data_IF_336560408442
#
_entry.id   IF_336560408442
#
_cell.length_a   1.000
_cell.length_b   1.000
_cell.length_c   1.000
_cell.angle_alpha   90.00
_cell.angle_beta   90.00
_cell.angle_gamma   90.00
#
_symmetry.space_group_name_H-M   'P 1'
#
loop_
_entity.id
_entity.type
_entity.pdbx_description
1 polymer ?
#
# COMPACT_ATOMS: atom_id res chain seq x y z
N UNK A 1 4.15 17.32 18.15
CA UNK A 1 3.07 17.55 16.78
C UNK A 1 2.25 18.38 16.65
N UNK A 2 2.08 19.15 15.50
CA UNK A 2 0.98 20.16 15.40
C UNK A 2 -0.36 19.36 15.25
N UNK A 3 -1.24 20.03 15.94
CA UNK A 3 -2.94 19.45 15.72
C UNK A 3 -3.09 19.19 14.68
N UNK A 4 -3.17 20.19 13.52
CA UNK A 4 -3.21 20.12 11.98
C UNK A 4 -2.78 18.89 11.31
N UNK A 5 -2.00 18.04 11.17
CA UNK A 5 -1.93 16.85 10.77
C UNK A 5 -2.17 15.38 11.30
N UNK A 6 -3.49 15.59 12.31
CA UNK A 6 -3.57 14.55 13.51
C UNK A 6 -4.09 13.61 12.00
N UNK A 7 -4.91 14.46 11.42
CA UNK A 7 -6.00 13.18 10.54
C UNK A 7 -5.31 12.54 9.94
N UNK A 8 -4.02 13.05 9.09
CA UNK A 8 -3.26 12.22 8.28
C UNK A 8 -2.51 11.15 9.21
N UNK A 9 -2.43 11.00 10.34
CA UNK A 9 -2.38 10.17 11.42
C UNK A 9 -3.26 9.53 11.18
N UNK A 10 -4.63 9.50 11.51
CA UNK A 10 -5.92 8.95 11.57
C UNK A 10 -5.71 8.03 10.01
N UNK A 11 -5.73 8.56 8.97
CA UNK A 11 -6.32 8.21 7.63
C UNK A 11 -5.12 7.09 7.50
N UNK A 12 -3.94 7.22 7.86
CA UNK A 12 -2.21 6.56 7.34
C UNK A 12 -2.66 5.14 8.43
N UNK A 13 -3.29 5.34 9.21
CA UNK A 13 -2.96 4.67 10.76
C UNK A 13 -4.08 3.59 10.21
N UNK A 14 -5.92 4.05 9.90
CA UNK A 14 -6.86 3.25 9.61
C UNK A 14 -6.56 2.12 8.49
N UNK A 15 -5.62 3.35 7.02
CA UNK A 15 -5.30 2.49 6.10
C UNK A 15 -4.31 1.16 6.90
N UNK A 16 -3.75 1.32 7.69
CA UNK A 16 -2.66 -0.10 8.25
C UNK A 16 -3.54 -0.93 8.35
N UNK A 17 -4.49 -0.97 9.28
CA UNK A 17 -5.48 -1.53 9.75
C UNK A 17 -6.37 -2.31 8.82
N UNK A 18 -6.79 -1.85 7.95
CA UNK A 18 -7.73 -2.17 6.84
C UNK A 18 -6.70 -3.09 6.09
N UNK A 19 -5.52 -3.23 5.57
CA UNK A 19 -4.35 -3.82 5.08
C UNK A 19 -4.35 -5.20 5.83
N UNK A 20 -4.46 -4.82 7.44
CA UNK A 20 -4.58 -6.92 7.89
C UNK A 20 -5.59 -7.11 7.72
N UNK A 21 -7.21 -6.26 7.57
CA UNK A 21 -8.07 -7.18 7.32
C UNK A 21 -8.42 -7.82 6.02
N UNK A 22 -7.81 -7.01 5.04
CA UNK A 22 -7.96 -7.37 3.53
C UNK A 22 -7.25 -8.70 3.61
N UNK A 23 -6.13 -9.01 3.93
CA UNK A 23 -4.88 -9.67 3.82
C UNK A 23 -5.49 -11.56 4.36
N UNK A 24 -5.46 -10.99 5.77
CA UNK A 24 -6.78 -11.88 6.51
C UNK A 24 -7.81 -12.80 5.68
N UNK A 25 -8.82 -11.74 5.40
CA UNK A 25 -10.06 -12.35 4.40
C UNK A 25 -9.47 -12.88 2.96
N UNK A 26 -8.47 -12.18 2.34
CA UNK A 26 -8.29 -13.02 0.98
C UNK A 26 -7.34 -13.95 1.73
N UNK A 27 -6.51 -14.27 2.39
CA UNK A 27 -5.47 -15.74 2.53
C UNK A 27 -6.50 -16.93 3.52
N UNK A 28 -6.64 -16.58 4.76
CA UNK A 28 -7.23 -17.58 5.26
C UNK A 28 -9.22 -17.76 5.34
N UNK A 29 -9.33 -17.13 4.62
CA UNK A 29 -11.21 -16.92 4.92
C UNK A 29 -11.65 -17.80 3.73
N UNK A 30 -12.59 -18.41 3.91
CA UNK A 30 -13.28 -19.50 2.84
C UNK A 30 -13.27 -18.52 1.75
N UNK A 31 -13.18 -18.99 0.54
CA UNK A 31 -13.27 -18.30 -0.85
C UNK A 31 -14.60 -17.58 -1.24
N UNK A 32 -15.62 -18.58 -0.75
CA UNK A 32 -17.07 -18.30 -1.06
C UNK A 32 -17.40 -17.15 -0.43
N UNK A 33 -17.10 -16.71 1.10
CA UNK A 33 -17.31 -15.96 2.14
C UNK A 33 -16.38 -14.44 1.73
N UNK A 34 -15.16 -14.83 0.95
CA UNK A 34 -14.04 -13.81 1.31
C UNK A 34 -14.46 -12.87 -0.23
N UNK A 35 -15.19 -13.62 -1.36
CA UNK A 35 -15.37 -13.14 -2.40
C UNK A 35 -16.59 -13.01 -2.84
N UNK A 36 -17.85 -13.37 -2.13
CA UNK A 36 -19.02 -13.34 -2.46
C UNK A 36 -19.83 -12.49 -0.99
N UNK A 37 -19.63 -12.61 -0.19
CA UNK A 37 -20.13 -12.16 1.51
C UNK A 37 -20.10 -10.61 1.11
N UNK A 38 -21.19 -10.08 2.11
CA UNK A 38 -21.25 -8.74 2.38
C UNK A 38 -20.33 -8.39 3.08
N UNK A 39 -19.30 -9.16 4.10
CA UNK A 39 -18.32 -9.36 4.94
C UNK A 39 -17.03 -8.99 3.94
N UNK A 40 -16.89 -9.93 2.90
CA UNK A 40 -15.88 -10.03 1.97
C UNK A 40 -15.84 -8.43 1.04
N UNK A 41 -17.05 -8.43 0.73
CA UNK A 41 -17.21 -6.98 -0.15
C UNK A 41 -16.73 -5.50 0.73
N UNK A 42 -16.86 -5.70 1.80
CA UNK A 42 -16.84 -4.41 2.57
C UNK A 42 -15.39 -4.19 3.08
N UNK A 43 -14.51 -5.86 3.52
CA UNK A 43 -13.21 -5.51 3.80
C UNK A 43 -12.75 -5.35 2.70
N UNK A 44 -12.68 -6.39 1.30
CA UNK A 44 -11.85 -5.45 -0.04
C UNK A 44 -12.33 -4.07 -0.16
N UNK A 45 -13.25 -3.58 -0.21
CA UNK A 45 -13.50 -2.35 -0.22
C UNK A 45 -12.41 -1.52 0.42
N UNK A 46 -12.49 -1.57 1.66
CA UNK A 46 -11.12 -0.96 2.89
C UNK A 46 -10.31 -1.23 2.63
N UNK A 47 -9.95 -2.64 1.93
CA UNK A 47 -8.24 -2.91 1.65
C UNK A 47 -7.78 -2.39 0.23
N UNK A 48 -9.15 -1.93 -0.96
CA UNK A 48 -8.31 -1.64 -1.78
C UNK A 48 -7.92 -0.05 -1.66
N UNK A 49 -9.08 0.80 -2.00
CA UNK A 49 -8.88 2.20 -2.21
C UNK A 49 -8.26 2.98 -0.56
N UNK A 50 -9.12 2.73 0.53
CA UNK A 50 -8.67 3.04 2.24
C UNK A 50 -7.10 3.07 2.42
N UNK A 51 -6.76 1.92 1.38
CA UNK A 51 -5.49 1.34 2.04
C UNK A 51 -4.27 2.09 1.26
N UNK A 52 -3.73 1.04 0.62
CA UNK A 52 -2.30 1.34 -0.22
C UNK A 52 -2.31 2.77 -1.01
N UNK A 53 -3.33 3.03 -1.85
CA UNK A 53 -3.58 4.74 -2.27
C UNK A 53 -3.35 5.54 -1.58
N UNK A 54 -4.29 5.31 0.14
CA UNK A 54 -4.13 6.43 1.06
C UNK A 54 -2.66 6.38 1.87
N UNK A 55 -2.18 5.26 1.34
CA UNK A 55 -0.26 5.67 2.11
C UNK A 55 0.46 6.08 1.68
N UNK A 56 -0.11 6.13 -0.09
CA UNK A 56 1.39 6.50 -1.05
C UNK A 56 0.87 7.75 -1.48
N UNK A 57 -0.81 8.51 -1.23
CA UNK A 57 -0.67 10.10 -1.12
C UNK A 57 -0.20 10.65 0.29
N UNK A 58 -0.36 10.02 1.25
CA UNK A 58 0.29 10.47 2.35
C UNK A 58 1.16 9.97 2.60
N UNK A 59 2.23 9.82 2.22
CA UNK A 59 3.61 9.35 1.82
C UNK A 59 3.85 10.73 1.08
N UNK A 60 3.24 11.13 0.11
CA UNK A 60 3.83 12.28 -0.82
C UNK A 60 3.30 13.26 -0.31
N UNK A 61 2.04 13.67 0.61
CA UNK A 61 2.20 14.68 1.76
C UNK A 61 2.99 14.91 2.52
N UNK A 62 3.58 14.03 3.55
CA UNK A 62 4.71 14.51 4.31
C UNK A 62 5.68 14.62 3.75
N UNK A 63 6.02 13.96 2.85
CA UNK A 63 7.58 14.63 1.58
C UNK A 63 6.62 15.98 1.23
N UNK A 64 6.43 16.09 0.99
CA UNK A 64 6.26 17.91 0.81
C UNK A 64 6.15 18.89 1.89
N UNK A 65 5.62 18.02 3.17
CA UNK A 65 5.38 19.15 4.14
C UNK A 65 6.58 19.17 5.10
N UNK A 66 7.63 18.40 4.65
CA UNK A 66 8.63 18.26 5.26
C UNK A 66 10.03 19.70 4.13
N UNK A 67 9.74 20.45 5.51
CA UNK A 67 10.77 22.02 5.46
C UNK A 67 11.98 21.80 4.74
N UNK A 68 13.04 21.01 4.80
CA UNK A 68 14.62 20.84 4.02
C UNK A 68 14.41 19.34 3.63
N UNK A 69 15.04 19.11 2.18
CA UNK A 69 15.42 18.74 2.04
C UNK A 69 16.96 18.51 0.99
N UNK A 70 17.57 17.54 1.54
CA UNK A 70 19.14 17.31 0.81
C UNK A 70 19.42 15.93 0.21
N UNK A 71 19.49 16.86 -1.31
CA UNK A 71 18.66 15.40 -2.57
C UNK A 71 19.48 13.96 -1.75
N UNK A 72 20.72 14.19 -1.52
CA UNK A 72 21.73 12.86 -1.32
C UNK A 72 20.74 11.83 -0.09
N UNK A 73 20.21 12.92 1.07
CA UNK A 73 19.26 12.29 2.10
C UNK A 73 17.99 11.34 1.22
N UNK A 74 17.29 11.94 0.90
CA UNK A 74 15.97 11.53 -0.23
C UNK A 74 16.74 10.49 -1.29
N UNK A 75 17.48 10.66 -2.28
CA UNK A 75 17.93 9.51 -2.82
C UNK A 75 18.33 8.11 -1.54
N UNK A 76 19.21 8.67 -0.39
CA UNK A 76 19.46 7.22 0.56
C UNK A 76 18.10 6.66 0.89
N UNK A 77 17.32 7.16 1.17
CA UNK A 77 15.67 6.91 1.58
C UNK A 77 15.17 6.28 0.88
N UNK A 78 15.01 7.06 -0.75
CA UNK A 78 14.27 5.86 -2.03
C UNK A 78 14.94 4.70 -1.60
N UNK A 79 16.50 4.51 -1.78
CA UNK A 79 17.06 3.21 -2.10
C UNK A 79 17.08 2.42 -0.70
N UNK A 80 16.43 2.78 0.80
CA UNK A 80 16.33 2.27 1.90
C UNK A 80 14.90 1.45 1.77
N UNK A 81 14.08 2.09 1.42
CA UNK A 81 12.85 1.70 1.05
C UNK A 81 12.46 0.71 -0.10
N UNK A 82 13.33 0.60 -1.34
CA UNK A 82 13.20 -0.36 -1.96
C UNK A 82 14.07 -1.53 -1.56
N UNK A 83 15.14 -1.04 -0.53
CA UNK A 83 15.76 -2.39 -0.11
C UNK A 83 15.08 -3.40 0.74
N UNK A 84 14.04 -2.80 1.46
CA UNK A 84 13.15 -3.34 2.67
C UNK A 84 12.28 -3.77 2.12
N UNK A 85 11.53 -3.44 1.13
CA UNK A 85 10.84 -4.72 0.59
C UNK A 85 11.25 -6.03 -0.12
N UNK A 86 11.96 -6.11 -0.23
CA UNK A 86 12.80 -7.45 -0.68
C UNK A 86 13.46 -7.51 0.90
N UNK A 87 13.99 -6.96 1.91
CA UNK A 87 14.02 -7.31 2.78
C UNK A 87 12.95 -7.91 3.63
N UNK A 88 11.47 -8.00 2.94
CA UNK A 88 10.48 -8.12 4.05
C UNK A 88 10.34 -9.65 3.37
N UNK A 89 10.21 -9.92 1.99
CA UNK A 89 10.10 -10.38 0.96
C UNK A 89 10.40 -11.82 1.88
N UNK A 90 12.03 -11.84 2.22
CA UNK A 90 12.96 -12.83 3.02
C UNK A 90 12.58 -13.22 4.02
N UNK A 91 11.93 -12.20 4.33
CA UNK A 91 10.94 -12.54 6.00
C UNK A 91 9.67 -13.45 5.83
N UNK A 92 9.10 -13.00 4.74
CA UNK A 92 7.98 -13.43 4.74
C UNK A 92 7.97 -14.74 4.20
N UNK A 93 8.97 -15.15 3.70
CA UNK A 93 9.50 -16.82 3.18
C UNK A 93 9.80 -17.61 4.62
N UNK A 94 11.24 -16.79 4.96
CA UNK A 94 11.93 -17.37 5.91
C UNK A 94 10.94 -17.86 7.48
N UNK A 95 10.13 -17.36 7.61
CA UNK A 95 9.46 -17.22 9.13
C UNK A 95 8.13 -17.97 8.69
N UNK A 96 7.47 -18.36 7.90
CA UNK A 96 6.39 -19.55 7.26
C UNK A 96 7.58 -20.77 7.32
N UNK A 97 8.56 -20.42 6.58
CA UNK A 97 9.16 -21.86 6.34
C UNK A 97 9.94 -22.43 7.77
N UNK A 98 10.24 -21.98 8.47
CA UNK A 98 10.81 -22.16 10.20
C UNK A 98 9.93 -22.46 10.71
N UNK A 99 8.17 -22.35 10.70
CA UNK A 99 7.17 -22.71 11.40
C UNK A 99 7.12 -23.90 10.60
N UNK A 100 6.76 -24.33 9.58
CA UNK A 100 6.63 -25.38 9.08
C UNK A 100 7.02 -26.63 9.92
N UNK A 101 8.40 -26.42 9.27
CA UNK A 101 9.52 -27.23 9.97
C UNK A 101 9.38 -27.80 11.33
N UNK A 102 8.80 -26.71 11.74
CA UNK A 102 8.51 -27.26 13.32
C UNK A 102 7.33 -27.61 13.85
N UNK A 103 6.09 -27.12 13.24
CA UNK A 103 4.74 -28.04 13.46
C UNK A 103 4.77 -29.52 12.31
N UNK A 104 5.59 -29.54 11.46
CA UNK A 104 5.22 -30.59 10.58
C UNK A 104 6.86 -31.72 10.63
N UNK A 105 7.01 -32.62 11.30
CA UNK A 105 8.18 -33.47 11.19
C UNK A 105 8.38 -34.04 9.65
N UNK A 106 9.35 -33.70 9.27
CA UNK A 106 9.60 -34.10 7.70
C UNK A 106 9.77 -35.98 7.91
N UNK A 107 8.24 -36.38 7.12
CA UNK A 107 8.14 -37.70 6.68
C UNK A 107 9.07 -37.90 5.05
N UNK A 108 10.26 -38.19 5.24
CA UNK A 108 11.52 -38.15 3.90
C UNK A 108 10.97 -38.92 3.26
N UNK A 109 9.78 -39.31 2.29
CA UNK A 109 9.72 -40.60 1.92
C UNK A 109 8.95 -40.45 0.95
N UNK A 110 9.32 -39.31 0.04
CA UNK A 110 9.07 -39.55 -1.46
C UNK A 110 9.76 -38.19 -2.40
N UNK A 111 11.04 -38.72 -3.25
CA UNK A 111 11.73 -38.21 -4.21
C UNK A 111 10.66 -37.84 -5.14
N UNK A 112 9.53 -36.31 -4.96
CA UNK A 112 9.09 -36.51 -6.45
C UNK A 112 10.09 -35.17 -7.21
N UNK A 113 9.86 -35.20 -8.69
CA UNK A 113 10.69 -34.31 -9.36
C UNK A 113 10.19 -32.77 -9.21
N UNK A 114 9.67 -32.56 -8.07
CA UNK A 114 9.10 -31.51 -7.67
C UNK A 114 10.25 -30.05 -7.24
N UNK A 115 11.10 -30.63 -6.69
CA UNK A 115 12.82 -29.91 -6.59
C UNK A 115 13.03 -28.67 -7.05
N UNK A 116 13.21 -29.14 -8.76
CA UNK A 116 13.52 -28.23 -10.03
C UNK A 116 12.64 -26.94 -9.53
N UNK A 117 10.85 -26.82 -9.33
CA UNK A 117 9.74 -25.91 -9.06
C UNK A 117 10.26 -25.38 -7.96
N UNK A 118 10.86 -25.58 -6.63
CA UNK A 118 11.25 -25.15 -5.33
C UNK A 118 11.98 -24.45 -5.44
N UNK A 119 12.97 -24.42 -6.14
CA UNK A 119 14.34 -23.42 -6.16
C UNK A 119 13.61 -21.90 -6.96
N UNK A 120 12.68 -22.35 -8.21
CA UNK A 120 12.09 -21.14 -9.00
C UNK A 120 10.82 -20.65 -7.88
N UNK A 121 10.07 -21.20 -7.18
CA UNK A 121 9.44 -20.58 -6.49
C UNK A 121 10.05 -19.87 -5.71
N UNK A 122 11.09 -20.19 -4.78
CA UNK A 122 11.66 -19.44 -3.73
C UNK A 122 12.55 -18.22 -4.68
N UNK A 123 12.69 -18.31 -5.62
CA UNK A 123 13.51 -17.23 -6.02
C UNK A 123 12.34 -16.27 -6.49
N UNK A 124 11.24 -16.30 -7.00
CA UNK A 124 9.67 -15.94 -7.71
C UNK A 124 9.35 -15.10 -6.78
N UNK A 125 9.28 -15.94 -5.45
CA UNK A 125 8.90 -15.46 -3.97
C UNK A 125 9.36 -13.80 -3.62
N UNK A 126 10.81 -14.12 -3.54
CA UNK A 126 11.59 -13.22 -3.31
C UNK A 126 12.05 -11.87 -3.93
N UNK A 127 11.66 -12.34 -5.23
CA UNK A 127 12.07 -10.98 -6.19
C UNK A 127 10.28 -10.54 -6.56
N UNK A 128 9.48 -10.95 -5.77
CA UNK A 128 7.99 -10.27 -6.11
C UNK A 128 8.06 -8.70 -5.59
N UNK A 129 7.69 -7.67 -6.65
CA UNK A 129 7.67 -6.06 -6.36
C UNK A 129 6.49 -5.78 -5.55
N UNK A 130 6.28 -5.66 -4.71
CA UNK A 130 5.29 -5.00 -3.19
C UNK A 130 5.36 -3.34 -3.09
N UNK A 131 4.75 -2.57 -2.55
CA UNK A 131 4.43 -1.39 -2.38
C UNK A 131 5.69 -0.81 -1.79
N UNK A 132 6.41 -1.32 -1.22
CA UNK A 132 7.71 -1.08 -0.40
C UNK A 132 8.96 -0.43 -1.27
N UNK A 133 8.59 -1.60 -2.61
CA UNK A 133 9.79 -1.08 -3.88
C UNK A 133 9.18 -0.06 -4.51
N UNK A 134 7.65 -0.12 -4.85
CA UNK A 134 6.82 1.14 -5.71
C UNK A 134 7.06 2.22 -4.78
N UNK A 135 6.91 2.13 -3.54
CA UNK A 135 7.25 3.09 -2.18
C UNK A 135 8.62 3.92 -2.77
N UNK A 136 9.72 3.45 -2.22
CA UNK A 136 10.75 3.39 -3.09
C UNK A 136 11.58 4.50 -4.20
N UNK A 137 11.07 3.80 -5.17
CA UNK A 137 10.78 4.32 -6.67
C UNK A 137 10.20 5.21 -6.89
N UNK A 138 8.83 5.74 -6.18
CA UNK A 138 7.87 7.03 -5.62
C UNK A 138 8.54 8.09 -5.15
N UNK A 139 9.42 7.71 -4.16
CA UNK A 139 10.21 8.50 -3.39
C UNK A 139 11.23 9.06 -4.19
N UNK A 140 11.92 8.56 -4.96
CA UNK A 140 13.45 8.86 -6.20
C UNK A 140 12.49 9.85 -7.11
N UNK A 141 10.85 9.39 -7.20
CA UNK A 141 10.29 10.48 -8.72
C UNK A 141 10.56 12.10 -7.87
N UNK A 142 9.84 11.79 -6.84
CA UNK A 142 9.20 12.91 -5.59
C UNK A 142 10.85 13.99 -5.34
N UNK A 143 12.10 12.82 -5.48
CA UNK A 143 13.13 13.58 -4.76
C UNK A 143 13.64 14.41 -6.10
N UNK A 144 13.33 13.74 -7.28
CA UNK A 144 13.45 14.35 -8.62
C UNK A 144 12.91 15.65 -9.02
N UNK A 145 11.19 15.46 -8.41
CA UNK A 145 10.95 16.55 -8.75
C UNK A 145 10.72 17.35 -7.94
N UNK A 146 11.59 17.30 -7.22
CA UNK A 146 11.80 18.33 -5.87
C UNK A 146 12.68 19.38 -6.15
N UNK A 147 13.94 18.68 -6.23
CA UNK A 147 15.39 18.81 -6.79
C UNK A 147 15.19 19.39 -8.46
N UNK A 148 13.92 19.23 -9.49
CA UNK A 148 13.83 20.03 -10.05
C UNK A 148 13.08 21.29 -9.99
N UNK A 149 12.67 21.49 -8.54
CA UNK A 149 11.82 22.40 -8.47
C UNK A 149 10.23 22.71 -9.03
N UNK A 150 9.69 21.57 -9.57
CA UNK A 150 8.43 21.46 -9.99
C UNK A 150 7.45 21.95 -9.16
N UNK A 151 6.60 23.46 -10.60
CA UNK A 151 5.50 24.06 -9.80
C UNK A 151 4.14 22.63 -10.01
N UNK A 152 3.53 22.97 -9.15
CA UNK A 152 2.17 22.25 -8.83
C UNK A 152 1.45 22.32 -10.37
N UNK A 153 1.72 22.90 -11.42
CA UNK A 153 0.92 22.94 -12.50
C UNK A 153 2.09 21.52 -13.52
N UNK A 154 3.33 21.51 -13.36
CA UNK A 154 4.42 20.56 -13.89
C UNK A 154 3.79 18.70 -13.42
N UNK A 155 3.66 19.22 -12.03
CA UNK A 155 3.08 18.46 -11.72
C UNK A 155 2.30 17.23 -12.03
N UNK A 156 1.04 18.25 -12.37
CA UNK A 156 -0.41 18.14 -13.05
C UNK A 156 -0.34 17.23 -14.22
N UNK A 157 0.38 17.95 -14.97
CA UNK A 157 0.81 17.70 -16.08
C UNK A 157 1.75 16.16 -16.27
N UNK A 158 2.38 15.78 -15.27
CA UNK A 158 3.09 14.52 -15.20
C UNK A 158 1.91 13.50 -14.83
N UNK A 159 1.15 13.68 -13.75
CA UNK A 159 0.23 13.21 -13.09
C UNK A 159 -0.52 13.10 -14.90
N UNK A 160 -1.17 13.50 -15.52
CA UNK A 160 -2.13 13.05 -16.59
C UNK A 160 -1.09 12.27 -17.66
N UNK A 161 -0.17 12.82 -17.68
CA UNK A 161 0.75 11.86 -18.65
C UNK A 161 1.42 10.28 -18.17
N UNK A 162 1.22 10.04 -17.00
CA UNK A 162 1.08 8.83 -16.28
C UNK A 162 -0.52 8.28 -16.71
N UNK A 163 -1.64 8.76 -16.35
CA UNK A 163 -2.77 8.77 -16.25
C UNK A 163 -3.01 8.13 -17.56
N UNK A 164 -2.86 8.99 -18.75
CA UNK A 164 -3.02 8.66 -20.28
C UNK A 164 -1.71 7.55 -20.30
N UNK A 165 -0.90 7.62 -20.27
CA UNK A 165 0.45 6.53 -20.95
C UNK A 165 0.98 5.38 -20.31
N UNK A 166 -0.03 4.96 -19.10
CA UNK A 166 -0.03 3.81 -18.32
C UNK A 166 -0.18 2.67 -19.05
N UNK A 167 -1.23 2.52 -19.63
CA UNK A 167 -2.00 1.44 -20.26
C UNK A 167 -1.17 1.41 -20.99
N UNK A 168 -0.33 1.88 -22.12
CA UNK A 168 -0.12 1.88 -23.54
C UNK A 168 1.37 0.77 -22.97
N UNK A 169 1.95 0.88 -21.85
CA UNK A 169 3.42 0.36 -21.50
C UNK A 169 3.65 -0.79 -20.85
N UNK A 170 2.35 -1.65 -19.86
CA UNK A 170 1.86 -2.55 -18.90
C UNK A 170 2.25 -3.86 -19.68
N UNK A 171 2.72 -4.66 -19.43
CA UNK A 171 3.72 -5.92 -20.23
C UNK A 171 4.19 -6.00 -21.07
N UNK A 172 4.72 -4.34 -21.37
CA UNK A 172 6.14 -4.49 -22.70
C UNK A 172 7.21 -5.19 -21.89
N UNK A 173 7.23 -6.14 -22.65
CA UNK A 173 8.60 -6.82 -22.18
C UNK A 173 9.81 -6.67 -23.19
N UNK A 174 10.97 -7.62 -22.74
CA UNK A 174 12.20 -7.36 -23.55
C UNK A 174 12.77 -8.90 -23.75
N UNK A 175 13.23 -9.58 -24.81
CA UNK A 175 13.64 -10.75 -25.25
C UNK A 175 14.92 -10.94 -24.67
N UNK A 176 15.53 -9.64 -23.95
CA UNK A 176 16.73 -10.02 -23.30
C UNK A 176 16.48 -9.95 -21.06
N UNK A 177 16.54 -10.94 -21.07
CA UNK A 177 15.70 -11.49 -19.54
C UNK A 177 16.67 -9.85 -18.69
N UNK A 178 17.98 -10.09 -18.63
CA UNK A 178 18.04 -8.55 -17.71
C UNK A 178 17.77 -7.70 -17.69
N UNK A 179 17.36 -7.17 -18.70
CA UNK A 179 16.57 -5.47 -18.71
C UNK A 179 15.14 -5.78 -18.94
N UNK A 180 14.81 -7.07 -18.81
CA UNK A 180 13.38 -7.39 -18.61
C UNK A 180 13.52 -7.32 -16.95
N UNK A 181 13.93 -7.83 -16.39
CA UNK A 181 14.37 -7.51 -15.03
C UNK A 181 14.29 -6.00 -13.99
N UNK A 182 15.22 -5.27 -14.86
CA UNK A 182 15.36 -4.37 -14.10
C UNK A 182 14.19 -3.49 -14.63
N UNK A 183 13.62 -3.52 -16.09
CA UNK A 183 11.94 -2.87 -15.98
C UNK A 183 10.91 -3.23 -15.59
N UNK A 184 10.61 -4.62 -14.88
CA UNK A 184 9.89 -5.08 -14.45
C UNK A 184 9.08 -3.98 -13.45
N UNK A 185 9.79 -3.62 -12.47
CA UNK A 185 9.20 -2.76 -11.34
C UNK A 185 8.01 -1.16 -11.92
N UNK A 186 8.91 -1.29 -12.93
CA UNK A 186 8.05 0.26 -13.72
C UNK A 186 6.98 -0.33 -14.00
N UNK A 187 6.46 -1.37 -15.15
CA UNK A 187 5.00 -1.26 -15.46
C UNK A 187 4.50 -2.81 -15.34
N UNK A 188 5.67 -3.63 -15.27
CA UNK A 188 5.22 -4.94 -14.97
C UNK A 188 5.33 -5.69 -16.57
N UNK A 189 6.36 -6.98 -16.75
CA UNK A 189 6.22 -7.16 -17.99
C UNK A 189 5.34 -8.74 -17.93
N UNK A 190 5.40 -9.86 -17.16
CA UNK A 190 4.75 -10.85 -16.53
C UNK A 190 4.06 -10.45 -14.92
N UNK A 191 2.75 -10.38 -15.21
CA UNK A 191 1.66 -9.76 -13.62
C UNK A 191 1.83 -10.52 -13.51
N UNK A 192 2.66 -11.96 -12.75
CA UNK A 192 2.48 -12.65 -11.81
C UNK A 192 4.09 -11.73 -10.58
N UNK A 193 4.87 -11.30 -10.67
CA UNK A 193 5.74 -10.88 -9.99
C UNK A 193 6.05 -9.15 -9.81
N UNK A 194 4.65 -8.59 -10.15
CA UNK A 194 4.75 -6.74 -9.73
C UNK A 194 3.02 -6.54 -9.46
N UNK A 195 2.84 -6.52 -7.94
CA UNK A 195 1.67 -6.04 -7.65
C UNK A 195 2.02 -4.57 -7.67
N UNK A 196 2.59 -3.80 -7.59
CA UNK A 196 2.92 -2.15 -7.27
C UNK A 196 3.53 -1.72 -8.54
N UNK A 197 3.25 -2.07 -9.66
CA UNK A 197 4.11 -1.23 -10.69
C UNK A 197 4.08 0.43 -10.73
N UNK A 198 5.25 1.12 -10.92
CA UNK A 198 5.37 2.07 -10.90
C UNK A 198 4.37 2.81 -11.81
N UNK A 199 4.32 2.62 -12.71
CA UNK A 199 2.94 2.98 -13.57
C UNK A 199 1.94 2.50 -13.49
N UNK A 200 0.52 2.40 -12.73
CA UNK A 200 0.30 3.75 -12.43
C UNK A 200 0.41 4.27 -10.98
N UNK A 201 0.95 3.93 -10.46
CA UNK A 201 1.04 4.27 -8.84
C UNK A 201 2.19 5.77 -8.06
N UNK A 202 2.64 5.94 -9.51
CA UNK A 202 3.62 7.32 -8.88
C UNK A 202 2.74 8.47 -9.05
N UNK A 203 1.16 8.30 -9.43
CA UNK A 203 0.17 9.01 -9.66
C UNK A 203 -0.24 9.44 -7.99
N UNK A 204 -0.23 8.84 -7.12
CA UNK A 204 -0.56 8.63 -6.06
C UNK A 204 0.04 9.79 -5.18
N UNK A 205 1.75 9.51 -5.18
CA UNK A 205 2.97 10.09 -4.01
C UNK A 205 2.39 11.84 -4.54
N UNK A 206 2.66 11.75 -6.13
CA UNK A 206 2.59 13.12 -6.90
C UNK A 206 1.39 13.80 -6.61
N UNK A 207 0.12 13.37 -6.35
CA UNK A 207 -1.23 14.32 -6.16
C UNK A 207 -0.78 14.46 -4.60
N UNK A 208 0.13 13.26 -3.28
CA UNK A 208 0.62 13.66 -2.22
C UNK A 208 0.98 15.42 -2.22
N UNK A 209 2.10 15.37 -2.90
CA UNK A 209 2.82 16.40 -3.06
C UNK A 209 1.77 17.80 -3.76
N UNK A 210 1.51 17.93 -4.42
CA UNK A 210 0.44 18.98 -4.32
C UNK A 210 -0.59 19.03 -2.90
N UNK A 211 -1.64 17.93 -2.28
CA UNK A 211 -1.57 18.29 -1.18
C UNK A 211 -0.74 18.77 -0.17
N UNK A 212 0.21 18.07 -0.12
CA UNK A 212 1.06 18.94 1.27
C UNK A 212 1.68 20.01 0.91
N UNK A 213 2.02 20.35 -0.21
CA UNK A 213 2.51 21.87 -0.59
C UNK A 213 0.66 22.84 0.13
N UNK A 214 -0.12 22.49 -0.25
CA UNK A 214 -1.35 23.16 -0.07
C UNK A 214 -1.34 22.81 1.65
N UNK A 215 -1.43 22.39 2.05
CA UNK A 215 -1.37 21.75 3.28
C UNK A 215 -0.57 22.51 4.33
N UNK A 216 0.48 22.84 4.16
CA UNK A 216 1.42 23.40 4.56
C UNK A 216 1.52 24.96 4.82
N UNK A 217 0.49 25.90 4.30
CA UNK A 217 0.42 27.13 4.50
C UNK A 217 -1.47 27.11 5.49
N UNK A 218 -0.98 27.37 6.66
CA UNK A 218 -2.24 27.44 7.65
C UNK A 218 -3.32 28.22 6.97
N UNK A 219 -3.19 28.97 5.89
CA UNK A 219 -5.04 30.13 5.18
C UNK A 219 -5.12 28.31 4.48
N UNK A 220 -5.02 27.27 4.10
CA UNK A 220 -5.11 26.99 2.83
C UNK A 220 -5.38 25.28 3.87
N UNK A 221 -5.08 25.22 5.16
CA UNK A 221 -5.92 24.12 5.62
C UNK A 221 -6.70 24.47 6.92
N UNK A 222 -8.01 24.62 6.33
CA UNK A 222 -9.56 25.34 6.83
C UNK A 222 -10.62 24.33 6.42
N UNK A 223 -11.60 24.77 7.53
CA UNK A 223 -12.80 23.31 8.04
C UNK A 223 -13.16 23.77 6.28
N UNK A 224 -13.20 25.31 5.68
CA UNK A 224 -13.94 25.17 4.27
C UNK A 224 -13.57 24.70 3.10
N UNK A 225 -11.99 24.83 3.18
CA UNK A 225 -11.30 24.19 1.96
C UNK A 225 -11.03 22.53 2.10
N UNK A 226 -11.03 22.07 3.45
CA UNK A 226 -11.44 20.75 3.50
C UNK A 226 -12.59 20.40 2.55
N UNK A 227 -14.16 21.08 2.81
CA UNK A 227 -15.63 20.94 2.36
C UNK A 227 -15.46 21.03 0.57
N UNK A 228 -14.24 21.87 0.28
CA UNK A 228 -14.17 22.01 -0.99
C UNK A 228 -13.21 20.92 -1.70
N UNK A 229 -12.32 20.23 -0.90
CA UNK A 229 -11.85 19.39 -1.28
C UNK A 229 -12.91 17.73 -1.24
N UNK A 230 -13.33 18.05 -0.58
CA UNK A 230 -14.42 16.74 -0.35
C UNK A 230 -15.53 16.96 -1.81
N UNK A 231 -15.76 18.19 -2.00
CA UNK A 231 -16.89 18.22 -3.14
C UNK A 231 -16.08 18.00 -4.50
N UNK A 232 -14.65 18.81 -4.21
CA UNK A 232 -14.28 18.28 -5.74
C UNK A 232 -13.93 16.88 -5.93
N UNK A 233 -13.50 16.39 -5.07
CA UNK A 233 -13.74 14.79 -4.27
C UNK A 233 -14.68 14.08 -4.91
N UNK A 234 -15.85 14.30 -4.65
CA UNK A 234 -17.49 14.19 -5.32
C UNK A 234 -17.14 13.66 -6.81
N UNK A 235 -17.15 14.83 -7.17
CA UNK A 235 -16.78 15.20 -8.84
C UNK A 235 -15.87 14.05 -9.39
N UNK A 236 -15.27 14.07 -8.99
CA UNK A 236 -13.69 13.40 -9.45
C UNK A 236 -14.14 11.74 -9.32
N UNK A 237 -14.95 11.54 -8.13
CA UNK A 237 -15.13 10.44 -7.82
C UNK A 237 -16.55 9.44 -9.21
N UNK A 238 -17.51 10.49 -9.59
CA UNK A 238 -18.53 10.41 -10.15
C UNK A 238 -18.13 10.32 -11.71
N UNK A 239 -17.06 11.25 -11.86
CA UNK A 239 -16.34 11.42 -13.80
C UNK A 239 -15.85 10.42 -13.68
N UNK A 240 -14.60 9.61 -12.83
CA UNK A 240 -14.09 8.42 -12.70
C UNK A 240 -15.43 6.95 -13.21
N UNK A 241 -16.58 7.20 -12.05
CA UNK A 241 -17.44 5.94 -12.42
C UNK A 241 -18.16 5.92 -13.81
N UNK A 242 -18.15 7.57 -14.58
CA UNK A 242 -18.50 7.60 -15.76
C UNK A 242 -17.72 6.95 -16.74
N UNK A 243 -16.39 7.26 -16.24
CA UNK A 243 -15.04 6.66 -17.49
C UNK A 243 -15.51 4.91 -17.43
N UNK A 244 -15.49 5.02 -16.24
CA UNK A 244 -15.48 3.36 -15.74
C UNK A 244 -16.79 2.58 -16.33
N UNK A 245 -17.57 3.34 -16.68
CA UNK A 245 -18.97 2.35 -17.22
C UNK A 245 -18.24 2.06 -18.98
N UNK A 246 -17.50 2.66 -19.49
CA UNK A 246 -17.17 2.42 -21.25
C UNK A 246 -16.26 1.53 -21.09
N UNK A 247 -16.17 0.92 -20.45
CA UNK A 247 -15.33 -0.61 -20.18
C UNK A 247 -14.53 -1.27 -18.55
N UNK A 248 -16.19 -1.94 -18.04
CA UNK A 248 -15.39 -2.28 -16.80
C UNK A 248 -14.44 -2.99 -16.56
N UNK A 249 -13.82 -4.42 -17.52
CA UNK A 249 -12.76 -5.44 -17.12
C UNK A 249 -11.66 -4.25 -17.49
N UNK A 250 -11.44 -3.14 -18.00
CA UNK A 250 -10.31 -2.45 -18.33
C UNK A 250 -9.77 -1.49 -17.39
N UNK A 251 -10.84 -1.34 -16.95
CA UNK A 251 -10.78 0.18 -15.69
C UNK A 251 -10.87 -0.65 -14.23
N UNK A 252 -11.05 -1.86 -14.06
CA UNK A 252 -10.82 -2.83 -12.67
C UNK A 252 -10.48 -3.90 -12.77
N UNK A 253 -10.45 -4.84 -13.80
CA UNK A 253 -10.16 -6.13 -14.24
C UNK A 253 -8.78 -6.42 -13.35
N UNK A 254 -8.11 -5.59 -13.26
CA UNK A 254 -6.60 -5.59 -12.55
C UNK A 254 -6.17 -4.44 -11.70
N UNK A 255 -6.70 -4.91 -10.23
CA UNK A 255 -6.48 -3.69 -9.46
C UNK A 255 -4.69 -3.31 -9.51
N UNK A 256 -4.07 -4.28 -9.19
CA UNK A 256 -2.64 -3.51 -9.76
C UNK A 256 -2.37 -2.56 -11.07
N UNK A 257 -3.39 -2.76 -11.78
CA UNK A 257 -3.23 -2.03 -13.19
C UNK A 257 -4.34 -1.79 -13.50
N UNK A 258 -4.83 -0.40 -12.29
CA UNK A 258 -6.27 0.37 -12.79
C UNK A 258 -5.95 0.99 -13.91
N UNK A 259 -7.02 0.77 -14.80
CA UNK A 259 -7.47 1.69 -15.69
C UNK A 259 -7.51 3.50 -15.26
N UNK A 260 -7.66 4.44 -16.31
CA UNK A 260 -7.87 5.84 -15.87
C UNK A 260 -9.07 6.45 -15.48
N UNK A 261 -10.21 5.46 -15.78
CA UNK A 261 -11.52 5.79 -15.12
C UNK A 261 -11.87 5.28 -13.39
N UNK A 262 -10.66 3.97 -13.00
CA UNK A 262 -10.63 3.46 -11.81
C UNK A 262 -9.12 4.28 -11.01
N UNK A 263 -8.43 4.66 -11.68
CA UNK A 263 -7.61 5.58 -11.06
C UNK A 263 -8.23 6.90 -10.72
N UNK A 264 -9.06 7.81 -11.83
CA UNK A 264 -9.58 8.87 -11.08
C UNK A 264 -11.09 8.97 -10.06
N UNK A 265 -11.16 8.04 -10.37
CA UNK A 265 -12.44 7.59 -9.03
C UNK A 265 -11.62 7.01 -7.45
N UNK A 266 -10.78 6.43 -7.60
CA UNK A 266 -9.72 6.67 -6.71
C UNK A 266 -9.35 7.77 -5.85
N UNK A 267 -8.52 8.25 -6.97
CA UNK A 267 -8.16 9.78 -6.33
C UNK A 267 -9.65 10.60 -6.04
N UNK A 268 -10.27 10.95 -6.28
CA UNK A 268 -11.82 11.26 -6.27
C UNK A 268 -12.23 11.13 -4.35
N UNK A 269 -12.27 9.67 -4.06
CA UNK A 269 -12.30 8.69 -2.70
C UNK A 269 -11.24 9.28 -1.93
N UNK A 270 -9.89 9.38 -2.11
CA UNK A 270 -8.71 10.13 -1.23
C UNK A 270 -9.01 11.24 -1.05
N UNK A 271 -9.33 11.96 -1.92
CA UNK A 271 -9.46 13.43 -2.13
C UNK A 271 -10.88 13.38 -0.64
N UNK A 272 -12.09 12.87 -0.38
CA UNK A 272 -13.26 12.41 0.12
C UNK A 272 -12.62 12.15 1.88
N UNK A 273 -11.84 11.13 1.88
CA UNK A 273 -11.45 9.79 3.10
C UNK A 273 -10.54 11.06 3.90
N UNK A 274 -9.53 12.01 2.80
CA UNK A 274 -8.45 12.76 3.48
C UNK A 274 -9.45 14.01 4.27
N UNK A 275 -10.70 14.49 3.40
CA UNK A 275 -11.26 15.53 3.99
C UNK A 275 -11.84 14.99 5.33
N UNK A 276 -13.07 13.90 5.38
CA UNK A 276 -13.53 13.12 6.41
C UNK A 276 -12.99 12.83 7.65
N UNK A 277 -11.16 12.33 7.35
CA UNK A 277 -10.75 12.21 8.40
C UNK A 277 -9.95 13.46 8.98
N UNK A 278 -9.83 15.06 8.59
CA UNK A 278 -10.02 15.83 8.73
C UNK A 278 -11.40 16.15 9.88
N UNK A 279 -12.29 16.07 9.33
CA UNK A 279 -13.53 16.28 9.87
C UNK A 279 -13.62 15.90 11.25
N UNK A 280 -13.53 14.46 11.42
CA UNK A 280 -13.48 13.48 12.25
C UNK A 280 -12.45 13.17 13.15
N UNK A 281 -11.30 13.63 13.17
CA UNK A 281 -10.21 13.70 14.01
C UNK A 281 -10.09 14.25 15.08
N UNK A 282 -10.74 15.37 15.45
CA UNK A 282 -11.28 16.51 16.81
C UNK A 282 -12.10 15.89 17.84
N UNK A 283 -13.15 14.74 17.20
CA UNK A 283 -14.33 13.63 17.87
C UNK A 283 -13.44 12.27 18.03
N UNK A 284 -12.49 12.38 17.94
CA UNK A 284 -12.11 10.86 18.14
C UNK A 284 -11.49 10.70 19.55
N UNK A 285 -11.92 9.31 20.49
CA UNK A 285 -11.44 9.60 21.68
C UNK A 285 -9.93 9.56 22.00
N UNK A 286 -8.88 9.84 22.86
CA UNK A 286 -7.82 10.03 22.76
C UNK A 286 -7.26 8.88 22.66
N UNK A 287 -7.48 7.90 23.55
CA UNK A 287 -7.07 7.11 24.03
C UNK A 287 -7.26 5.64 22.21
N UNK A 288 -7.98 6.32 21.47
CA UNK A 288 -8.26 5.42 19.88
C UNK A 288 -7.29 5.94 19.32
N UNK A 289 -6.92 7.85 19.24
CA UNK A 289 -6.46 7.67 18.60
C UNK A 289 -5.18 7.98 18.44
N UNK A 290 -3.92 7.67 20.20
CA UNK A 290 -2.93 7.14 20.49
C UNK A 290 -2.23 5.89 19.77
N UNK A 291 -3.34 4.88 20.09
CA UNK A 291 -3.49 3.85 19.16
C UNK A 291 -3.05 3.82 18.05
N UNK A 292 -3.94 4.49 17.09
CA UNK A 292 -4.16 4.50 15.49
C UNK A 292 -2.78 5.47 15.30
N UNK A 293 -2.26 6.31 16.38
CA UNK A 293 -1.23 7.52 15.85
C UNK A 293 0.43 6.60 15.94
N UNK A 294 -0.08 5.93 17.14
CA UNK A 294 1.80 5.01 17.03
C UNK A 294 1.29 4.12 15.90
N UNK A 295 0.76 3.31 15.30
CA UNK A 295 0.69 2.45 14.28
C UNK A 295 0.93 3.60 13.26
N UNK A 296 0.52 4.70 12.80
CA UNK A 296 0.87 5.62 11.68
C UNK A 296 1.87 6.06 11.99
N UNK A 297 2.70 6.95 13.19
CA UNK A 297 4.18 6.93 13.28
C UNK A 297 5.17 5.83 12.91
N UNK A 298 4.51 4.79 13.56
CA UNK A 298 5.51 3.64 13.07
C UNK A 298 5.56 2.48 11.55
N UNK A 299 5.00 3.22 10.60
CA UNK A 299 4.25 2.25 9.88
C UNK A 299 5.01 1.52 9.35
N UNK A 300 6.38 1.69 8.77
CA UNK A 300 6.90 0.60 8.34
C UNK A 300 7.34 -0.38 9.48
N UNK A 301 7.49 -0.38 10.42
CA UNK A 301 8.23 -1.62 11.12
C UNK A 301 6.62 -2.21 11.24
N UNK A 302 5.30 -1.65 11.23
CA UNK A 302 4.00 -2.26 11.80
C UNK A 302 3.87 -2.99 10.83
N UNK A 303 3.59 -2.86 9.30
CA UNK A 303 3.74 -3.51 7.96
C UNK A 303 4.38 -4.50 7.44
N UNK A 304 5.84 -4.40 8.35
CA UNK A 304 6.75 -5.41 7.64
C UNK A 304 6.52 -6.51 8.96
N UNK A 305 5.77 -6.88 10.33
CA UNK A 305 5.56 -7.48 11.26
C UNK A 305 4.35 -7.74 10.80
N UNK A 306 3.19 -7.07 10.13
CA UNK A 306 1.97 -7.46 10.15
C UNK A 306 1.90 -8.72 8.97
N UNK A 307 2.96 -8.33 7.98
CA UNK A 307 2.80 -9.26 6.68
C UNK A 307 3.86 -10.64 7.02
N UNK A 308 4.47 -10.26 7.72
CA UNK A 308 5.25 -11.79 8.78
C UNK A 308 4.24 -12.37 9.41
N UNK A 309 3.43 -12.14 10.18
CA UNK A 309 2.30 -12.81 10.84
C UNK A 309 1.29 -13.20 9.90
N UNK A 310 0.78 -12.29 9.01
CA UNK A 310 -0.24 -12.63 7.90
C UNK A 310 0.54 -14.09 7.31
N UNK A 311 1.66 -14.11 6.81
CA UNK A 311 2.05 -15.20 6.19
C UNK A 311 2.64 -16.13 6.94
N UNK A 312 2.72 -16.32 8.30
CA UNK A 312 2.74 -17.23 9.27
C UNK A 312 1.21 -17.79 9.80
N UNK A 313 0.36 -17.09 9.50
CA UNK A 313 -1.29 -17.73 9.67
C UNK A 313 -1.17 -18.66 8.41
N UNK A 314 -0.89 -18.62 7.50
CA UNK A 314 -1.17 -20.07 6.61
C UNK A 314 -0.41 -21.02 6.98
N UNK A 315 0.27 -21.56 7.96
CA UNK A 315 0.87 -22.35 8.47
C UNK A 315 0.10 -22.87 9.39
N UNK A 316 -0.60 -21.97 10.73
CA UNK A 316 -0.89 -22.28 11.45
C UNK A 316 -2.45 -22.49 11.38
N UNK A 317 -3.17 -21.16 10.65
CA UNK A 317 -4.91 -21.31 10.87
C UNK A 317 -4.85 -21.85 9.23
N UNK A 318 -3.93 -22.43 8.22
CA UNK A 318 -4.73 -23.01 7.16
C UNK A 318 -5.15 -21.63 6.12
N UNK A 319 -4.89 -21.88 4.57
CA UNK A 319 -5.31 -21.17 3.67
C UNK A 319 -6.67 -21.63 3.49
N UNK A 320 -7.68 -20.09 3.45
CA UNK A 320 -8.83 -20.38 3.03
C UNK A 320 -9.64 -21.62 3.88
N UNK A 321 -9.76 -21.51 4.77
CA UNK A 321 -10.94 -22.23 5.91
C UNK A 321 -11.34 -21.46 6.87
N UNK A 322 -11.07 -20.27 7.35
CA UNK A 322 -11.75 -19.69 8.27
C UNK A 322 -13.45 -19.49 8.13
N UNK A 323 -14.34 -19.37 9.01
CA UNK A 323 -15.67 -18.85 8.53
C UNK A 323 -15.30 -17.35 9.11
N UNK A 324 -16.54 -16.33 9.18
CA UNK A 324 -16.64 -15.03 9.60
C UNK A 324 -15.74 -15.10 10.80
N UNK A 325 -16.74 -15.52 11.79
CA UNK A 325 -16.07 -15.22 13.66
C UNK A 325 -14.79 -15.95 13.42
N UNK A 326 -14.60 -16.94 13.11
CA UNK A 326 -12.73 -16.99 13.00
C UNK A 326 -11.88 -16.01 12.16
N UNK A 327 -12.24 -15.31 11.25
CA UNK A 327 -11.71 -14.57 10.37
C UNK A 327 -11.58 -13.55 11.33
N UNK A 328 -12.52 -12.70 11.77
CA UNK A 328 -12.60 -11.53 12.33
C UNK A 328 -11.87 -12.08 13.96
N UNK A 329 -11.73 -12.87 14.90
CA UNK A 329 -11.08 -12.75 15.83
C UNK A 329 -9.47 -13.50 15.12
N UNK A 330 -9.16 -13.90 14.08
CA UNK A 330 -7.55 -13.87 13.51
C UNK A 330 -7.20 -12.08 13.20
N UNK A 331 -8.33 -11.69 12.88
CA UNK A 331 -7.72 -10.16 12.53
C UNK A 331 -7.40 -9.53 13.34
N UNK A 332 -8.43 -9.60 15.00
CA UNK A 332 -8.19 -9.12 15.94
C UNK A 332 -6.44 -9.62 16.78
N UNK A 333 -6.57 -10.71 16.33
CA UNK A 333 -5.29 -11.75 17.11
C UNK A 333 -3.84 -10.43 16.30
N UNK A 334 -4.19 -10.24 14.73
CA UNK A 334 -2.64 -10.37 14.19
C UNK A 334 -2.61 -8.94 14.32
N UNK A 335 -3.90 -7.91 14.50
CA UNK A 335 -3.41 -6.43 14.53
C UNK A 335 -3.00 -6.28 16.21
N UNK A 336 -3.60 -7.01 17.28
CA UNK A 336 -2.79 -6.63 18.65
C UNK A 336 -1.22 -7.07 18.24
N UNK A 337 -1.02 -8.72 18.40
CA UNK A 337 0.46 -8.83 17.93
C UNK A 337 1.03 -8.43 17.32
N UNK A 338 0.89 -7.70 15.84
CA UNK A 338 1.64 -6.79 14.77
C UNK A 338 1.69 -5.25 16.08
N UNK A 339 1.04 -4.56 16.80
CA UNK A 339 0.78 -3.58 17.58
C UNK A 339 2.18 -3.93 18.81
N UNK A 340 1.88 -4.85 19.47
CA UNK A 340 2.43 -5.16 20.75
C UNK A 340 4.33 -5.65 20.15
N UNK A 341 4.64 -6.63 19.11
CA UNK A 341 5.43 -6.33 18.35
C UNK A 341 6.37 -5.58 18.22
N UNK A 342 5.59 -4.27 17.37
CA UNK A 342 6.08 -3.07 17.04
C UNK A 342 6.62 -1.83 18.70
N UNK A 343 5.90 -2.05 19.31
CA UNK A 343 5.81 -1.35 20.55
C UNK A 343 7.32 -1.48 21.34
N UNK A 344 7.45 -3.27 21.15
CA UNK A 344 8.49 -3.81 21.49
C UNK A 344 10.00 -3.44 20.79
N UNK A 345 9.75 -3.32 19.33
CA UNK A 345 10.87 -3.00 18.83
C UNK A 345 10.85 -1.61 18.88
N UNK A 346 10.24 -0.66 18.87
CA UNK A 346 10.40 0.62 19.50
C UNK A 346 10.69 1.31 21.14
N UNK A 347 10.74 0.09 21.68
CA UNK A 347 11.23 0.26 23.31
C UNK A 347 12.57 -0.13 22.98
N UNK A 348 13.27 -1.03 21.91
CA UNK A 348 14.44 -1.33 21.76
C UNK A 348 15.56 -0.76 20.73
N UNK A 349 14.92 0.38 20.23
CA UNK A 349 14.99 1.32 18.98
C UNK A 349 15.39 0.76 17.90
N UNK A 350 14.74 -0.73 17.53
CA UNK A 350 14.96 -1.73 16.41
C UNK A 350 14.27 -1.05 15.12
N UNK A 351 14.63 -0.48 14.06
CA UNK A 351 14.27 0.02 12.81
C UNK A 351 14.26 -1.21 11.78
N UNK A 352 13.26 -2.50 11.31
CA UNK A 352 13.24 -2.67 10.38
C UNK A 352 13.02 -2.43 8.87
#
# INVERSE_FOLDING_TARGET
MSSKLLFLDLARGLAAIFMVCTHVVSINTKTQIAEHSIFGKVITLLGEAPAAPVFMVVMGILYAYKKEHQFTHDIKRSFSLFAKGYYLNLLRLAVPFTLFLFYMPFDISEPDDKLTNFADDIISNLLVVDILQAAGLSYLIMAIVNKLQLNDVCITLLILLVLVYSPFIWGLGTYVPFWGRLLEPLWGINGEMVSFPLFPWVIYPLIGMILGRRYSNPLTLTTQVMGYQFGFGVCLSFIGMLISQTNISFHFGDYWRTGPGGLVLYIGFIMQWLALMFFISPYIHKGLFNVIGFISTHITNFYIVQWVLISASIVVLNQYKLDIIESLVAIIIIIAMSFLICKKLQKHNIKL
#
